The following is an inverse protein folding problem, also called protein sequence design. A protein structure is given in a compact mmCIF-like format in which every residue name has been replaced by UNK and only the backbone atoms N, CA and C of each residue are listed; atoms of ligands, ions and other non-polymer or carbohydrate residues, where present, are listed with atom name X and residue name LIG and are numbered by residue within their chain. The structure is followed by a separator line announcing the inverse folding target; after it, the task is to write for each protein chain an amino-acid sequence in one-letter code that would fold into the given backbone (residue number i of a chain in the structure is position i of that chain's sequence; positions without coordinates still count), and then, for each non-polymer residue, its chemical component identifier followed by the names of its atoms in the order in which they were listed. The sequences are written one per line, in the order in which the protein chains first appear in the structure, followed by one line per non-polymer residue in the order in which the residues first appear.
data_IF_014435376279
#
_entry.id   IF_014435376279
#
_cell.length_a   1.000
_cell.length_b   1.000
_cell.length_c   1.000
_cell.angle_alpha   90.00
_cell.angle_beta   90.00
_cell.angle_gamma   90.00
#
_symmetry.space_group_name_H-M   'P 1'
#
loop_
_entity.id
_entity.type
_entity.pdbx_description
1 polymer ?
#
# COMPACT_ATOMS: atom_id res chain seq x y z
N UNK A 1 55.12 -11.54 8.52
CA UNK A 1 53.91 -11.65 8.98
C UNK A 1 52.77 -10.84 9.28
N UNK A 2 51.76 -11.44 8.33
CA UNK A 2 50.19 -10.71 7.93
C UNK A 2 49.60 -11.77 8.12
N UNK A 3 47.96 -11.92 8.09
CA UNK A 3 47.24 -10.72 8.43
C UNK A 3 45.99 -11.09 9.93
N UNK A 4 45.60 -9.54 10.04
CA UNK A 4 43.94 -9.86 10.53
C UNK A 4 43.52 -8.83 10.53
N UNK A 5 42.44 -8.20 9.91
CA UNK A 5 40.75 -8.18 10.08
C UNK A 5 40.51 -7.31 11.24
N UNK A 6 39.18 -6.21 11.40
CA UNK A 6 38.23 -6.59 10.39
C UNK A 6 37.68 -5.15 10.75
N UNK A 7 36.97 -4.75 9.22
CA UNK A 7 36.07 -3.58 9.03
C UNK A 7 34.46 -3.93 9.78
N UNK A 8 34.02 -3.23 10.62
CA UNK A 8 32.90 -3.45 11.49
C UNK A 8 32.25 -2.69 10.68
N UNK A 9 31.63 -3.10 9.77
CA UNK A 9 29.96 -3.15 9.21
C UNK A 9 28.87 -2.72 10.51
N UNK A 10 28.59 -1.01 10.67
CA UNK A 10 27.21 -1.07 11.30
C UNK A 10 26.46 -1.55 10.55
N UNK A 11 25.77 -2.68 10.14
CA UNK A 11 24.21 -3.03 9.65
C UNK A 11 23.28 -2.47 9.88
N UNK A 12 22.96 -1.30 9.31
CA UNK A 12 21.58 -0.60 9.34
C UNK A 12 20.00 -1.64 9.56
N UNK A 13 19.18 -2.29 10.34
CA UNK A 13 18.50 -3.35 10.43
C UNK A 13 17.51 -2.29 9.14
N UNK A 14 17.86 -2.48 7.35
CA UNK A 14 17.04 -2.05 6.84
C UNK A 14 15.23 -3.06 6.99
N UNK A 15 14.28 -2.77 7.54
CA UNK A 15 13.30 -2.62 7.76
C UNK A 15 12.88 -3.86 6.38
N UNK A 16 12.88 -4.77 6.25
CA UNK A 16 12.18 -5.40 5.51
C UNK A 16 10.75 -5.72 5.45
N UNK A 17 10.27 -4.37 4.71
CA UNK A 17 8.95 -4.47 4.86
C UNK A 17 8.71 -5.75 3.54
N UNK A 18 9.01 -7.01 3.79
CA UNK A 18 8.48 -7.84 2.95
C UNK A 18 7.13 -7.44 2.28
N UNK A 19 7.53 -8.02 1.03
CA UNK A 19 6.36 -7.57 0.08
C UNK A 19 5.02 -7.86 0.72
N UNK A 20 4.49 -6.99 1.00
CA UNK A 20 2.82 -7.12 1.30
C UNK A 20 2.27 -7.35 0.19
N UNK A 21 1.45 -8.38 0.22
CA UNK A 21 1.33 -9.18 -1.35
C UNK A 21 0.18 -8.16 -1.65
N UNK A 22 0.17 -7.46 -2.34
CA UNK A 22 -0.97 -6.57 -3.50
C UNK A 22 -1.90 -7.30 -4.10
N UNK A 23 -3.16 -7.07 -3.52
CA UNK A 23 -4.00 -7.73 -4.09
C UNK A 23 -5.21 -7.09 -4.91
N UNK A 24 -4.86 -5.53 -4.81
CA UNK A 24 -5.37 -4.80 -5.84
C UNK A 24 -4.94 -3.64 -5.60
N UNK A 25 -4.79 -3.10 -6.84
CA UNK A 25 -4.00 -1.45 -7.09
C UNK A 25 -5.43 -0.92 -7.64
N UNK A 26 -5.25 0.35 -7.54
CA UNK A 26 -6.21 1.48 -8.71
C UNK A 26 -5.63 2.91 -8.31
N UNK A 27 -5.42 3.32 -9.58
CA UNK A 27 -4.96 4.67 -9.55
C UNK A 27 -6.03 5.59 -10.00
N UNK A 28 -6.65 6.75 -9.39
CA UNK A 28 -7.55 7.47 -10.14
C UNK A 28 -6.90 8.78 -10.09
N UNK A 29 -7.51 8.98 -11.19
CA UNK A 29 -6.76 10.44 -11.79
C UNK A 29 -7.86 12.01 -11.94
N UNK A 30 -7.22 13.17 -11.82
CA UNK A 30 -8.58 14.11 -11.46
C UNK A 30 -7.77 15.52 -12.27
N UNK A 31 -7.61 15.57 -13.39
CA UNK A 31 -6.92 16.72 -13.69
C UNK A 31 -5.00 16.61 -13.31
N UNK A 32 -4.47 17.07 -12.34
CA UNK A 32 -3.30 16.90 -11.91
C UNK A 32 -3.42 16.24 -10.94
N UNK A 33 -4.38 15.76 -10.60
CA UNK A 33 -4.45 15.35 -8.85
C UNK A 33 -5.03 13.42 -9.26
N UNK A 34 -3.83 12.49 -8.28
CA UNK A 34 -4.04 11.63 -8.36
C UNK A 34 -3.74 11.01 -7.34
N UNK A 35 -4.82 9.85 -7.21
CA UNK A 35 -4.95 9.15 -6.13
C UNK A 35 -4.81 7.56 -6.02
N UNK A 36 -4.06 6.77 -5.26
CA UNK A 36 -3.90 5.79 -5.19
C UNK A 36 -5.23 4.81 -4.06
N UNK A 37 -5.28 3.72 -4.44
CA UNK A 37 -6.10 2.89 -3.36
C UNK A 37 -5.34 1.42 -3.37
N UNK A 38 -4.77 0.68 -2.78
CA UNK A 38 -4.21 -0.69 -2.50
C UNK A 38 -4.99 -1.35 -1.43
N UNK A 39 -5.17 -2.45 -1.49
CA UNK A 39 -4.98 -3.52 -0.81
C UNK A 39 -3.78 -4.02 -0.47
N UNK A 40 -3.27 -3.96 0.60
CA UNK A 40 -2.10 -5.31 0.87
C UNK A 40 -2.15 -6.61 1.70
N UNK A 41 -1.45 -7.21 1.71
CA UNK A 41 -1.36 -8.48 3.03
C UNK A 41 -1.14 -8.25 3.93
N UNK A 42 -1.30 -8.18 5.37
CA UNK A 42 -0.35 -7.27 6.07
C UNK A 42 -0.85 -8.12 7.13
N UNK A 43 0.27 -8.98 7.76
CA UNK A 43 -0.03 -10.18 9.00
C UNK A 43 -1.02 -11.31 8.32
N UNK A 44 -2.08 -11.60 8.97
CA UNK A 44 -2.94 -12.48 8.97
C UNK A 44 -4.24 -11.73 8.06
N UNK A 45 -4.28 -10.23 7.76
CA UNK A 45 -5.25 -9.71 7.46
C UNK A 45 -4.77 -8.92 6.12
N UNK A 46 -5.85 -8.37 5.38
CA UNK A 46 -5.40 -7.35 4.13
C UNK A 46 -5.97 -5.85 5.06
N UNK A 47 -4.87 -4.91 4.32
CA UNK A 47 -4.91 -3.79 4.59
C UNK A 47 -5.61 -3.03 3.25
N UNK A 48 -6.28 -2.06 3.15
CA UNK A 48 -6.83 -0.53 2.52
C UNK A 48 -5.56 0.29 2.63
N UNK A 49 -5.01 0.51 1.82
CA UNK A 49 -4.15 1.87 1.71
C UNK A 49 -4.77 2.88 0.69
N UNK A 50 -4.78 4.03 1.29
CA UNK A 50 -5.60 5.46 0.36
C UNK A 50 -4.37 6.36 0.32
N UNK A 51 -3.54 6.23 -1.02
CA UNK A 51 -2.46 7.55 -1.44
C UNK A 51 -3.41 8.71 -1.82
N UNK A 52 -2.86 10.06 -1.05
CA UNK A 52 -3.36 11.24 -1.70
C UNK A 52 -1.90 12.13 -1.98
N UNK A 53 -1.68 12.68 -3.03
CA UNK A 53 -0.50 13.42 -3.39
C UNK A 53 0.61 12.96 -2.45
N UNK A 54 0.98 11.62 -2.37
CA UNK A 54 2.24 11.28 -2.06
C UNK A 54 1.92 10.52 -0.53
N UNK A 55 1.04 10.80 -0.03
CA UNK A 55 0.62 10.32 1.63
C UNK A 55 -0.36 9.67 1.24
N UNK A 56 0.41 8.40 1.70
CA UNK A 56 -0.51 6.99 1.97
C UNK A 56 -1.16 7.15 3.34
N UNK A 57 -2.28 6.77 3.76
CA UNK A 57 -3.27 6.72 4.62
C UNK A 57 -3.61 5.21 4.79
N UNK A 58 -3.80 4.05 5.18
CA UNK A 58 -4.43 3.31 6.28
C UNK A 58 -5.65 4.23 6.30
N UNK A 59 -7.13 3.51 5.42
CA UNK A 59 -8.21 3.93 5.69
C UNK A 59 -9.62 2.51 5.87
N UNK A 60 -8.50 1.29 6.33
CA UNK A 60 -9.28 0.18 6.47
C UNK A 60 -8.10 -0.77 6.78
N UNK A 61 -8.48 -1.85 7.95
CA UNK A 61 -8.48 -3.20 7.98
C UNK A 61 -9.05 -3.87 8.10
N UNK A 62 -8.90 -5.32 7.41
CA UNK A 62 -9.51 -6.28 7.11
C UNK A 62 -8.77 -7.28 7.72
N UNK A 63 -9.23 -7.87 8.83
CA UNK A 63 -9.05 -8.94 9.02
C UNK A 63 -9.01 -10.56 8.34
N UNK A 64 -8.96 -11.94 7.80
CA UNK A 64 -9.17 -12.88 6.93
C UNK A 64 -10.66 -12.55 5.93
N UNK A 65 -11.21 -11.87 6.35
CA UNK A 65 -12.40 -11.38 5.24
C UNK A 65 -11.50 -10.56 4.06
N UNK A 66 -11.56 -10.90 3.18
CA UNK A 66 -11.23 -10.21 1.76
C UNK A 66 -12.24 -9.74 1.36
N UNK A 67 -13.52 -10.20 1.28
CA UNK A 67 -14.54 -9.54 0.72
C UNK A 67 -14.92 -8.03 1.60
N UNK A 68 -14.29 -7.77 2.60
CA UNK A 68 -14.64 -6.93 3.40
C UNK A 68 -13.50 -5.78 3.00
N UNK A 69 -12.62 -6.25 2.66
CA UNK A 69 -11.33 -5.25 1.94
C UNK A 69 -11.81 -4.62 0.70
N UNK A 70 -12.08 -5.62 -0.40
CA UNK A 70 -12.47 -5.35 -1.52
C UNK A 70 -13.87 -4.30 -1.37
N UNK A 71 -15.03 -4.80 -0.96
CA UNK A 71 -16.09 -4.10 -0.33
C UNK A 71 -16.01 -2.05 -0.15
N UNK A 72 -14.64 -2.11 0.57
CA UNK A 72 -14.13 -1.09 0.93
C UNK A 72 -13.38 -0.18 -0.17
N UNK A 73 -12.35 -0.83 -0.83
CA UNK A 73 -11.95 -0.50 -2.36
C UNK A 73 -12.72 -0.07 -3.14
N UNK A 74 -13.94 -0.79 -3.65
CA UNK A 74 -14.81 -0.46 -4.28
C UNK A 74 -15.74 1.16 -3.87
N UNK A 75 -16.06 1.36 -3.03
CA UNK A 75 -16.54 2.19 -2.31
C UNK A 75 -15.73 3.06 -2.07
N UNK A 76 -14.68 3.35 -2.08
CA UNK A 76 -13.51 4.35 -2.33
C UNK A 76 -13.44 4.48 -3.79
N UNK A 77 -13.20 3.64 -4.58
CA UNK A 77 -13.11 4.07 -5.96
C UNK A 77 -14.22 3.95 -6.45
N UNK A 78 -15.82 3.93 -6.25
CA UNK A 78 -16.98 4.56 -7.22
C UNK A 78 -16.84 6.03 -5.92
N UNK A 79 -17.06 6.19 -5.17
CA UNK A 79 -16.49 7.50 -4.16
C UNK A 79 -15.57 8.84 -5.50
N UNK A 80 -14.48 8.21 -6.02
CA UNK A 80 -13.62 8.89 -6.15
C UNK A 80 -14.23 9.23 -7.96
N UNK A 81 -14.80 7.87 -8.57
CA UNK A 81 -15.56 8.31 -10.06
C UNK A 81 -16.78 9.05 -9.86
N UNK A 82 -17.78 9.12 -8.46
CA UNK A 82 -18.51 9.81 -8.68
C UNK A 82 -17.85 11.54 -8.48
N UNK A 83 -16.83 11.44 -8.03
CA UNK A 83 -16.42 13.07 -7.27
C UNK A 83 -15.35 13.20 -8.86
N UNK A 84 -16.00 12.44 -9.91
CA UNK A 84 -15.34 12.98 -11.06
C UNK A 84 -13.20 12.85 -11.45
N UNK A 85 -12.72 11.67 -10.78
CA UNK A 85 -11.67 10.77 -10.87
C UNK A 85 -12.08 9.58 -11.52
N UNK A 86 -11.23 9.39 -12.67
CA UNK A 86 -11.12 8.36 -13.60
C UNK A 86 -9.96 7.56 -13.16
N UNK A 87 -10.95 6.33 -12.63
CA UNK A 87 -9.92 5.11 -11.63
C UNK A 87 -9.82 3.90 -12.74
N UNK A 88 -8.62 3.55 -12.76
CA UNK A 88 -7.81 2.51 -13.92
C UNK A 88 -7.83 1.61 -12.44
N UNK A 89 -7.72 0.19 -12.22
CA UNK A 89 -7.21 -1.00 -11.64
C UNK A 89 -5.71 -1.28 -12.55
#
# INVERSE_FOLDING_TARGET
MKPALAVLFLALPALAAEPAEMINKATCTKGAETRELEITAKGEGHTVTYTKKGTAKEVGTCSTNKEKCQAVFDNLKTNLEKAGFACKI
#
